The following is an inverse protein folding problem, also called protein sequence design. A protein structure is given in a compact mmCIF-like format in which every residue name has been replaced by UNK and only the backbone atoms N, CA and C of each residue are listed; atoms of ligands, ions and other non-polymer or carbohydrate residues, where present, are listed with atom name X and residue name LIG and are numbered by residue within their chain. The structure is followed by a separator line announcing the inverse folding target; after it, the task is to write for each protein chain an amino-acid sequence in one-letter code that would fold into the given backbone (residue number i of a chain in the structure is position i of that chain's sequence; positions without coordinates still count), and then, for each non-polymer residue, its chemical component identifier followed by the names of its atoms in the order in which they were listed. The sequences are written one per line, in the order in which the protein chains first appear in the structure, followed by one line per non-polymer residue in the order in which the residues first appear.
data_IF_692462965579
#
_entry.id   IF_692462965579
#
_cell.length_a   1.000
_cell.length_b   1.000
_cell.length_c   1.000
_cell.angle_alpha   90.00
_cell.angle_beta   90.00
_cell.angle_gamma   90.00
#
_symmetry.space_group_name_H-M   'P 1'
#
loop_
_entity.id
_entity.type
_entity.pdbx_description
1 polymer ?
#
# COMPACT_ATOMS: atom_id res chain seq x y z
N UNK A 1 -18.89 -12.15 -4.36
CA UNK A 1 -18.72 -10.74 -4.59
C UNK A 1 -17.56 -10.45 -4.05
N UNK A 2 -16.92 -10.48 -2.57
CA UNK A 2 -15.66 -10.10 -2.16
C UNK A 2 -14.85 -11.13 -2.69
N UNK A 3 -14.98 -12.58 -2.94
CA UNK A 3 -14.11 -13.64 -3.73
C UNK A 3 -13.38 -12.98 -5.25
N UNK A 4 -14.24 -12.68 -5.55
CA UNK A 4 -13.85 -11.97 -6.97
C UNK A 4 -13.08 -10.59 -6.52
N UNK A 5 -12.94 -9.75 -6.05
CA UNK A 5 -12.82 -8.90 -5.19
C UNK A 5 -10.89 -9.06 -5.57
N UNK A 6 -10.73 -10.09 -4.08
CA UNK A 6 -9.35 -10.57 -4.25
C UNK A 6 -8.79 -11.08 -5.23
N UNK A 7 -9.22 -11.90 -6.87
CA UNK A 7 -9.05 -12.56 -7.93
C UNK A 7 -8.90 -11.41 -8.83
N UNK A 8 -9.33 -10.23 -8.61
CA UNK A 8 -9.02 -8.97 -9.25
C UNK A 8 -8.02 -7.83 -9.14
N UNK A 9 -7.60 -8.00 -7.43
CA UNK A 9 -6.33 -6.94 -7.67
C UNK A 9 -5.28 -8.02 -6.78
N UNK A 10 -4.76 -8.95 -7.67
CA UNK A 10 -3.61 -9.72 -7.45
C UNK A 10 -2.32 -8.86 -6.78
N UNK A 11 -2.35 -7.21 -7.10
CA UNK A 11 -0.99 -6.51 -6.34
C UNK A 11 -1.73 -6.32 -5.21
N UNK A 12 -2.69 -6.10 -4.34
CA UNK A 12 -3.12 -6.34 -2.76
C UNK A 12 -2.90 -7.40 -2.27
N UNK A 13 -3.16 -8.63 -2.69
CA UNK A 13 -2.63 -9.86 -2.33
C UNK A 13 -1.45 -10.32 -2.53
N UNK A 14 -0.44 -10.14 -3.56
CA UNK A 14 0.83 -10.35 -3.50
C UNK A 14 1.27 -9.40 -2.98
N UNK A 15 1.70 -7.61 -2.40
CA UNK A 15 2.04 -6.98 -1.65
C UNK A 15 2.26 -7.66 -0.34
N UNK A 16 0.82 -8.32 0.35
CA UNK A 16 0.76 -8.46 1.34
C UNK A 16 1.35 -9.55 1.85
N UNK A 17 0.92 -11.16 1.01
CA UNK A 17 2.20 -12.09 1.17
C UNK A 17 3.18 -12.33 0.91
N UNK A 18 4.29 -11.60 0.20
CA UNK A 18 5.55 -11.02 0.46
C UNK A 18 6.27 -10.50 1.64
N UNK A 19 5.12 -9.97 2.51
CA UNK A 19 6.09 -9.58 3.97
C UNK A 19 6.93 -10.92 4.93
N UNK A 20 7.97 -10.84 4.39
CA UNK A 20 8.87 -11.55 5.44
C UNK A 20 8.79 -11.28 6.77
N UNK A 21 8.17 -10.58 7.57
CA UNK A 21 8.02 -10.36 8.79
C UNK A 21 6.26 -9.64 9.23
N UNK A 22 5.52 -9.53 8.00
CA UNK A 22 4.50 -8.84 8.32
C UNK A 22 4.01 -10.19 9.34
N UNK A 23 2.56 -9.34 10.21
CA UNK A 23 2.22 -9.88 11.25
C UNK A 23 1.79 -11.17 10.53
N UNK A 24 1.84 -12.36 10.29
CA UNK A 24 1.22 -13.60 9.42
C UNK A 24 0.54 -13.84 10.58
N UNK A 25 0.42 -14.33 11.93
CA UNK A 25 -0.10 -15.00 12.87
C UNK A 25 -0.34 -13.85 14.00
N UNK A 26 -0.68 -14.37 15.05
CA UNK A 26 -1.78 -13.65 16.29
C UNK A 26 -0.38 -13.11 16.78
N UNK A 27 0.53 -13.81 17.12
CA UNK A 27 1.60 -13.42 18.21
C UNK A 27 2.03 -12.24 17.53
N UNK A 28 2.65 -12.50 16.32
CA UNK A 28 3.48 -11.31 15.91
C UNK A 28 2.92 -10.05 15.23
N UNK A 29 1.57 -9.47 15.56
CA UNK A 29 0.85 -8.77 15.50
C UNK A 29 1.15 -7.62 16.00
N UNK A 30 1.17 -7.62 16.83
CA UNK A 30 2.16 -6.61 18.20
C UNK A 30 3.71 -6.58 18.10
N UNK A 31 4.00 -7.13 17.14
CA UNK A 31 5.83 -6.57 16.86
C UNK A 31 6.16 -5.31 16.81
N UNK A 32 6.59 -4.84 17.36
CA UNK A 32 7.11 -2.95 17.19
C UNK A 32 8.36 -3.16 15.48
N UNK A 33 8.40 -4.68 15.58
CA UNK A 33 9.58 -4.65 14.97
C UNK A 33 9.21 -5.14 12.66
N UNK A 34 8.02 -5.88 13.04
CA UNK A 34 7.44 -6.22 12.04
C UNK A 34 7.21 -4.79 10.72
N UNK A 35 7.45 -5.41 9.26
CA UNK A 35 6.71 -4.83 8.66
C UNK A 35 5.60 -4.07 8.63
N UNK A 36 5.32 -2.92 8.29
CA UNK A 36 3.76 -1.94 7.97
C UNK A 36 3.40 -2.07 6.89
N UNK A 37 1.90 -2.05 6.81
CA UNK A 37 1.17 -1.78 5.76
C UNK A 37 0.20 -0.35 5.48
N UNK A 38 0.41 0.29 4.29
CA UNK A 38 -0.57 1.20 4.63
C UNK A 38 -1.44 1.22 3.21
N UNK A 39 -2.35 0.88 3.08
CA UNK A 39 -3.36 1.31 2.44
C UNK A 39 -4.12 2.55 2.12
N UNK A 40 -3.07 3.60 1.59
CA UNK A 40 -3.31 5.04 1.49
C UNK A 40 -4.81 5.37 0.82
N UNK A 41 -5.27 4.42 -0.57
CA UNK A 41 -6.56 4.37 -1.09
C UNK A 41 -7.80 3.39 -0.16
N UNK A 42 -7.76 3.95 0.73
CA UNK A 42 -8.58 3.31 1.75
C UNK A 42 -9.87 2.22 1.48
N UNK A 43 -10.61 3.08 0.55
CA UNK A 43 -11.79 2.83 -0.42
C UNK A 43 -11.27 1.15 -1.14
N UNK A 44 -10.15 0.88 -1.15
CA UNK A 44 -9.62 -0.78 -1.18
C UNK A 44 -9.96 -1.62 -0.08
N UNK A 45 -10.49 -1.14 0.67
CA UNK A 45 -10.58 -2.08 2.28
C UNK A 45 -11.13 -3.25 2.04
N UNK A 46 -12.02 -3.93 1.21
CA UNK A 46 -12.68 -5.09 0.52
C UNK A 46 -11.22 -6.27 0.75
N UNK A 47 -10.09 -5.43 -0.17
CA UNK A 47 -8.68 -6.23 -0.29
C UNK A 47 -7.92 -6.69 0.52
N UNK A 48 -8.01 -5.49 1.51
CA UNK A 48 -7.61 -5.51 2.79
C UNK A 48 -7.90 -6.90 3.66
N UNK A 49 -9.28 -6.66 4.34
CA UNK A 49 -9.91 -7.42 5.17
C UNK A 49 -9.98 -9.39 4.55
N UNK A 50 -9.76 -9.37 3.22
CA UNK A 50 -9.85 -10.60 2.47
C UNK A 50 -8.67 -11.30 2.99
N UNK A 51 -7.80 -10.39 2.75
CA UNK A 51 -6.19 -10.97 2.95
C UNK A 51 -6.09 -11.03 4.55
N UNK A 52 -6.22 -9.78 5.57
CA UNK A 52 -6.30 -10.15 7.05
C UNK A 52 -7.47 -11.35 7.43
N UNK A 53 -8.44 -11.75 6.67
CA UNK A 53 -9.21 -12.97 7.11
C UNK A 53 -8.66 -14.35 6.71
N UNK A 54 -7.37 -14.18 5.62
CA UNK A 54 -6.57 -15.41 4.97
C UNK A 54 -5.92 -15.41 6.76
N UNK A 55 -5.26 -14.31 6.67
CA UNK A 55 -3.93 -14.15 8.03
C UNK A 55 -4.85 -14.45 8.91
N UNK A 56 -6.00 -14.88 9.28
CA UNK A 56 -6.40 -15.19 10.65
C UNK A 56 -6.93 -13.98 11.35
N UNK A 57 -6.59 -12.68 10.99
CA UNK A 57 -6.94 -11.63 11.83
C UNK A 57 -8.25 -11.40 12.27
N UNK A 58 -9.04 -11.86 10.88
CA UNK A 58 -10.30 -11.28 11.10
C UNK A 58 -11.51 -12.59 10.54
N UNK A 59 -12.47 -12.62 11.32
CA UNK A 59 -13.51 -14.17 10.91
C UNK A 59 -14.20 -14.23 9.38
N UNK A 60 -14.23 -15.25 9.07
CA UNK A 60 -15.44 -14.89 7.99
C UNK A 60 -16.76 -14.98 7.98
N UNK A 61 -17.02 -14.71 9.38
CA UNK A 61 -18.57 -14.10 10.06
C UNK A 61 -18.08 -12.39 9.98
N UNK A 62 -17.22 -11.98 10.46
CA UNK A 62 -16.64 -10.78 10.33
C UNK A 62 -16.78 -10.09 9.48
N UNK A 63 -15.74 -10.90 8.11
CA UNK A 63 -15.96 -10.25 6.92
C UNK A 63 -17.31 -9.80 6.12
N UNK A 64 -18.38 -10.99 6.33
CA UNK A 64 -19.80 -10.77 5.91
C UNK A 64 -20.60 -9.94 6.25
N UNK A 65 -19.93 -9.45 7.41
CA UNK A 65 -20.94 -8.42 8.19
C UNK A 65 -20.14 -6.61 7.47
N UNK A 66 -19.60 -6.77 5.91
CA UNK A 66 -18.88 -5.62 5.74
C UNK A 66 -20.28 -4.63 5.48
N UNK A 67 -20.05 -3.26 6.01
CA UNK A 67 -20.14 -1.97 5.56
C UNK A 67 -21.95 -2.27 6.17
N UNK A 68 -22.14 -3.14 7.10
CA UNK A 68 -23.34 -3.22 7.97
C UNK A 68 -23.46 -2.45 9.01
N UNK A 69 -24.28 -2.00 9.25
CA UNK A 69 -24.36 -1.29 11.03
C UNK A 69 -23.74 -2.12 11.99
N UNK A 70 -23.24 -1.53 13.06
CA UNK A 70 -23.06 -1.97 13.92
C UNK A 70 -21.37 -3.21 13.74
N UNK A 71 -20.96 -3.05 12.81
CA UNK A 71 -20.15 -3.65 12.08
C UNK A 71 -18.27 -3.12 12.10
N UNK A 72 -17.61 -3.63 12.77
CA UNK A 72 -15.95 -2.63 12.78
C UNK A 72 -15.74 -2.73 11.37
N UNK A 73 -16.24 -3.94 10.43
CA UNK A 73 -15.57 -3.96 8.88
C UNK A 73 -16.39 -3.56 8.00
N UNK A 74 -15.58 -2.34 8.13
CA UNK A 74 -16.06 -0.45 7.69
C UNK A 74 -15.62 -0.26 5.96
N UNK A 75 -15.96 0.86 5.38
CA UNK A 75 -15.74 1.05 4.02
C UNK A 75 -14.29 1.89 3.96
N UNK A 76 -13.58 2.42 5.15
CA UNK A 76 -12.20 1.97 4.93
C UNK A 76 -11.93 1.56 6.22
N UNK A 77 -10.39 1.38 6.33
CA UNK A 77 -9.15 0.30 7.04
C UNK A 77 -10.03 1.67 8.57
N UNK A 78 -9.64 0.85 9.73
CA UNK A 78 -9.89 1.38 10.98
C UNK A 78 -8.80 0.40 11.37
N UNK A 79 -7.63 0.96 12.53
CA UNK A 79 -6.67 0.79 13.33
C UNK A 79 -7.43 0.35 14.55
N UNK A 80 -8.77 0.03 14.99
CA UNK A 80 -9.40 -0.86 15.85
C UNK A 80 -9.24 -2.19 15.24
N UNK A 81 -9.38 -2.63 14.37
CA UNK A 81 -9.43 -3.58 13.63
C UNK A 81 -7.57 -4.57 13.10
N UNK A 82 -7.52 -5.50 14.22
CA UNK A 82 -6.19 -6.19 14.01
C UNK A 82 -5.79 -6.54 13.00
N UNK A 83 -4.30 -5.67 12.89
CA UNK A 83 -3.46 -6.19 11.53
C UNK A 83 -3.58 -4.74 10.73
N UNK A 84 -4.23 -4.09 11.26
CA UNK A 84 -4.58 -2.58 10.17
C UNK A 84 -3.33 -1.74 10.51
N UNK A 85 -2.60 -1.41 10.34
CA UNK A 85 -1.64 -0.43 10.35
C UNK A 85 -1.53 1.40 10.48
N UNK A 86 -2.97 1.27 9.53
CA UNK A 86 -2.94 2.83 9.42
C UNK A 86 -4.76 3.13 9.44
N UNK A 87 -5.45 3.67 9.76
CA UNK A 87 -6.91 4.06 9.35
C UNK A 87 -6.63 5.22 8.38
N UNK A 88 -7.43 4.87 7.09
CA UNK A 88 -7.13 5.40 6.03
C UNK A 88 -8.43 5.90 5.75
N UNK A 89 -8.72 6.65 4.48
CA UNK A 89 -10.11 7.27 4.11
C UNK A 89 -9.91 8.47 3.09
N UNK A 90 -9.45 9.58 4.03
CA UNK A 90 -8.89 10.71 3.25
C UNK A 90 -7.99 10.58 2.81
N UNK A 91 -7.98 11.15 1.08
CA UNK A 91 -7.17 10.43 0.22
C UNK A 91 -5.67 11.39 0.57
N UNK A 92 -4.51 11.06 -0.29
CA UNK A 92 -3.12 11.44 0.07
C UNK A 92 -2.65 11.40 1.61
N UNK A 93 -3.24 11.55 3.04
CA UNK A 93 -2.88 10.93 4.34
C UNK A 93 -2.39 9.69 4.35
N UNK A 94 -2.40 8.63 3.85
CA UNK A 94 -1.88 7.47 4.37
C UNK A 94 -0.52 7.45 3.78
N UNK A 95 -0.31 8.10 2.20
CA UNK A 95 1.12 8.19 2.43
C UNK A 95 2.45 9.00 3.49
N UNK A 96 1.75 10.24 3.65
CA UNK A 96 2.31 10.91 4.77
C UNK A 96 2.47 10.34 5.99
N UNK A 97 1.45 9.90 6.70
CA UNK A 97 1.92 8.47 7.52
C UNK A 97 2.92 7.20 7.61
N UNK A 98 2.52 6.83 6.16
CA UNK A 98 4.05 5.56 5.83
C UNK A 98 4.87 6.30 5.77
N UNK A 99 5.27 7.79 5.28
CA UNK A 99 6.71 8.13 5.29
C UNK A 99 7.16 8.57 7.03
N UNK A 100 6.21 8.80 7.80
CA UNK A 100 6.06 9.17 9.45
C UNK A 100 6.82 7.50 9.95
N UNK A 101 5.91 6.58 9.40
CA UNK A 101 6.31 5.23 9.59
C UNK A 101 7.75 4.90 9.84
N UNK A 102 8.04 5.09 7.99
CA UNK A 102 9.49 4.82 7.78
C UNK A 102 10.39 5.58 8.40
N UNK A 103 10.07 6.87 8.42
CA UNK A 103 11.18 7.99 9.30
C UNK A 103 11.33 7.88 10.53
N UNK A 104 10.64 7.16 11.54
CA UNK A 104 10.30 6.46 12.77
C UNK A 104 11.33 5.19 12.97
N UNK A 105 10.86 4.09 12.06
CA UNK A 105 11.81 2.97 12.23
C UNK A 105 13.16 3.41 12.23
N UNK A 106 13.79 4.33 10.93
CA UNK A 106 14.85 4.51 10.16
C UNK A 106 15.55 5.48 11.86
N UNK A 107 14.81 6.08 12.27
CA UNK A 107 15.63 7.08 13.43
C UNK A 107 15.50 6.17 14.31
N UNK A 108 15.26 4.82 15.07
CA UNK A 108 15.24 3.87 15.86
C UNK A 108 16.27 3.09 15.74
N UNK A 109 16.73 2.80 14.64
CA UNK A 109 17.61 2.08 14.40
C UNK A 109 16.24 0.57 14.16
N UNK A 110 15.56 0.54 13.32
CA UNK A 110 14.66 -0.57 13.52
C UNK A 110 15.02 -0.97 11.51
N UNK A 111 14.92 -2.03 11.22
CA UNK A 111 15.07 -2.74 9.68
C UNK A 111 13.63 -3.05 9.30
N UNK A 112 12.42 -2.97 9.84
CA UNK A 112 10.92 -3.25 9.37
C UNK A 112 11.20 -2.09 7.24
N UNK A 113 9.98 -2.56 7.14
CA UNK A 113 9.90 -1.95 5.38
C UNK A 113 9.18 -1.44 5.77
N UNK A 114 8.34 -0.51 5.39
CA UNK A 114 7.15 0.26 5.31
C UNK A 114 6.46 0.32 3.89
N UNK A 115 5.22 -0.65 3.51
CA UNK A 115 4.74 -0.24 2.03
C UNK A 115 3.54 0.41 2.16
N UNK A 116 3.47 1.75 1.08
CA UNK A 116 2.16 2.49 1.00
C UNK A 116 1.68 2.12 0.00
N UNK A 117 0.29 1.79 -0.19
CA UNK A 117 -0.64 1.55 -1.69
C UNK A 117 -1.56 2.83 -1.94
N UNK A 118 -0.97 3.45 -2.67
CA UNK A 118 -1.67 4.94 -3.59
C UNK A 118 -2.93 4.50 -4.55
N UNK A 119 -3.82 5.04 -4.51
CA UNK A 119 -4.26 5.02 -6.35
C UNK A 119 -3.55 6.06 -7.05
N UNK A 120 -3.55 5.72 -8.24
CA UNK A 120 -3.53 6.87 -9.74
C UNK A 120 -4.13 8.20 -9.33
N UNK A 121 -5.69 7.75 -9.32
CA UNK A 121 -6.68 9.27 -8.70
C UNK A 121 -6.03 9.95 -7.94
N UNK A 122 -5.82 9.11 -6.72
CA UNK A 122 -5.46 9.65 -5.48
C UNK A 122 -4.18 10.45 -5.57
N UNK A 123 -3.19 10.58 -6.65
CA UNK A 123 -2.25 10.84 -6.81
C UNK A 123 -2.47 12.93 -6.97
N UNK A 124 -3.37 12.86 -7.52
CA UNK A 124 -3.85 14.49 -7.65
C UNK A 124 -3.78 15.25 -6.68
N UNK A 125 -3.96 14.41 -5.80
CA UNK A 125 -3.91 14.99 -3.87
C UNK A 125 -2.55 15.48 -3.74
N UNK A 126 -2.29 17.09 -3.57
CA UNK A 126 -0.84 17.49 -2.91
C UNK A 126 0.02 17.00 -2.53
N UNK A 127 -0.85 16.24 -1.40
CA UNK A 127 0.22 15.80 -0.16
C UNK A 127 0.74 15.04 -0.67
N UNK A 128 0.24 13.91 -1.43
CA UNK A 128 1.38 12.83 -2.08
C UNK A 128 2.61 13.18 -2.40
N UNK A 129 2.90 14.23 -3.77
CA UNK A 129 3.92 14.53 -3.62
C UNK A 129 4.79 15.69 -2.87
N UNK A 130 4.31 16.20 -1.75
CA UNK A 130 4.88 16.45 -0.54
C UNK A 130 5.59 15.07 0.41
N UNK A 131 4.40 14.74 0.29
CA UNK A 131 5.60 13.33 1.25
C UNK A 131 6.61 12.49 0.51
N UNK A 132 6.48 12.59 -0.90
CA UNK A 132 7.41 11.71 -1.95
C UNK A 132 8.90 12.66 -1.95
N UNK A 133 8.51 14.26 -1.91
CA UNK A 133 9.96 14.98 -1.25
C UNK A 133 10.36 14.86 -0.07
N UNK A 134 9.47 14.32 1.01
CA UNK A 134 10.20 14.50 2.23
C UNK A 134 10.71 12.93 2.40
N UNK A 135 10.23 11.62 1.59
CA UNK A 135 10.63 10.66 1.83
C UNK A 135 12.20 10.36 1.27
N UNK A 136 12.22 10.88 -0.19
CA UNK A 136 13.39 11.21 -0.32
C UNK A 136 14.62 12.27 0.19
N UNK A 137 13.56 13.40 0.39
CA UNK A 137 14.90 14.42 1.51
C UNK A 137 15.78 13.68 3.00
N UNK A 138 14.86 12.41 3.83
CA UNK A 138 15.02 11.73 4.32
C UNK A 138 16.01 10.24 4.45
N UNK A 139 15.84 10.24 2.91
CA UNK A 139 16.40 9.03 2.44
C UNK A 139 15.89 7.47 3.09
N UNK A 140 14.34 6.95 2.90
CA UNK A 140 13.76 6.62 3.79
C UNK A 140 13.62 5.56 2.31
N UNK A 141 15.47 4.82 2.88
CA UNK A 141 15.53 3.30 1.56
C UNK A 141 14.81 2.10 1.90
N UNK A 142 13.83 2.27 3.32
CA UNK A 142 12.76 1.39 4.12
C UNK A 142 11.29 1.55 3.31
N UNK A 143 11.25 2.60 2.36
CA UNK A 143 9.82 3.11 2.31
C UNK A 143 9.66 2.39 0.64
N UNK A 144 8.62 1.63 1.21
CA UNK A 144 7.98 1.31 -1.02
C UNK A 144 6.31 2.00 -0.97
N UNK A 145 6.47 3.04 -1.96
CA UNK A 145 5.48 3.43 -2.50
C UNK A 145 4.86 2.46 -4.08
N UNK A 146 3.42 2.25 -3.97
CA UNK A 146 3.01 1.52 -5.20
C UNK A 146 2.16 1.85 -5.41
N UNK A 147 2.01 2.36 -6.92
CA UNK A 147 0.95 3.11 -7.33
C UNK A 147 -0.04 2.11 -7.85
N UNK A 148 -1.29 1.83 -8.03
CA UNK A 148 -2.21 0.50 -8.61
C UNK A 148 -2.93 1.80 -9.81
N UNK A 149 -1.98 1.71 -10.42
CA UNK A 149 -2.29 2.30 -11.77
C UNK A 149 -3.54 1.55 -12.63
N UNK A 150 -4.41 1.81 -12.25
CA UNK A 150 -5.16 1.48 -13.02
C UNK A 150 -6.38 2.26 -13.98
N UNK A 151 -6.14 3.34 -14.38
CA UNK A 151 -6.29 4.23 -15.13
C UNK A 151 -7.96 4.84 -14.83
N UNK A 152 -8.30 4.83 -13.88
CA UNK A 152 -9.74 5.08 -13.85
C UNK A 152 -9.71 5.81 -12.10
N UNK A 153 -10.89 7.14 -12.06
CA UNK A 153 -11.04 7.25 -10.66
C UNK A 153 -12.61 7.53 -10.27
N UNK A 154 -13.26 8.81 -9.62
CA UNK A 154 -14.53 8.25 -9.37
C UNK A 154 -15.30 8.38 -10.37
N UNK A 155 -15.15 9.36 -11.55
CA UNK A 155 -15.92 10.30 -12.37
C UNK A 155 -15.58 9.96 -13.88
N UNK A 156 -14.37 9.35 -14.06
CA UNK A 156 -14.39 8.99 -15.58
C UNK A 156 -12.70 8.19 -15.45
N UNK A 157 -12.09 8.23 -16.53
CA UNK A 157 -10.31 7.55 -16.64
C UNK A 157 -10.12 9.17 -16.16
N UNK A 158 -8.61 8.70 -15.59
CA UNK A 158 -7.31 9.54 -15.03
C UNK A 158 -7.18 10.33 -15.88
N UNK A 159 -7.07 10.43 -17.23
CA UNK A 159 -6.70 10.80 -18.47
C UNK A 159 -7.53 12.49 -18.95
N UNK A 160 -8.95 12.04 -17.97
CA UNK A 160 -10.04 12.83 -19.04
C UNK A 160 -10.64 13.71 -17.91
N UNK A 161 -9.83 13.55 -16.47
CA UNK A 161 -9.82 14.23 -15.28
C UNK A 161 -9.14 14.71 -14.96
N UNK A 162 -8.18 14.37 -14.59
CA UNK A 162 -6.73 14.89 -14.49
C UNK A 162 -5.49 13.98 -14.55
N UNK A 163 -4.73 14.78 -15.66
CA UNK A 163 -3.71 13.51 -16.73
C UNK A 163 -2.83 13.66 -15.32
N UNK A 164 -2.03 12.36 -15.09
CA UNK A 164 -1.13 12.05 -14.53
C UNK A 164 0.40 12.04 -14.96
N UNK A 165 -0.14 11.83 -16.64
CA UNK A 165 0.85 11.36 -17.49
C UNK A 165 2.01 10.17 -16.79
N UNK A 166 3.45 10.36 -16.88
CA UNK A 166 4.13 8.89 -16.54
C UNK A 166 4.59 9.09 -15.16
N UNK A 167 4.04 8.05 -14.20
CA UNK A 167 4.42 8.61 -12.83
C UNK A 167 5.75 8.00 -12.81
N UNK A 168 6.40 6.54 -13.29
CA UNK A 168 7.60 6.19 -13.79
C UNK A 168 8.75 7.41 -13.91
N UNK A 169 8.63 8.57 -14.48
CA UNK A 169 9.58 9.86 -14.93
C UNK A 169 9.33 10.37 -13.80
N UNK A 170 8.34 10.78 -13.09
CA UNK A 170 7.93 11.53 -11.95
C UNK A 170 8.56 11.37 -11.21
N UNK A 171 8.36 10.22 -10.56
CA UNK A 171 9.11 9.31 -9.16
C UNK A 171 11.12 9.36 -9.69
N UNK A 172 11.46 9.16 -11.10
CA UNK A 172 12.86 9.22 -11.17
C UNK A 172 13.01 9.98 -11.13
N UNK A 173 12.49 11.61 -11.28
CA UNK A 173 12.88 12.81 -11.07
C UNK A 173 12.72 13.33 -9.67
N UNK A 174 12.27 12.79 -8.70
CA UNK A 174 12.32 13.00 -7.34
C UNK A 174 13.69 12.31 -6.94
N UNK A 175 14.44 11.07 -7.49
CA UNK A 175 15.62 10.80 -7.30
C UNK A 175 15.42 8.69 -6.70
N UNK A 176 13.90 8.68 -6.73
CA UNK A 176 13.51 7.09 -6.49
C UNK A 176 14.25 6.34 -7.28
N UNK A 177 14.32 4.75 -6.60
CA UNK A 177 14.59 3.96 -7.89
C UNK A 177 13.47 2.99 -7.79
N UNK A 178 12.95 3.42 -9.54
CA UNK A 178 11.38 2.99 -9.68
C UNK A 178 11.57 1.64 -10.89
N UNK A 179 10.12 0.65 -10.69
CA UNK A 179 10.10 -0.26 -11.32
C UNK A 179 8.60 0.09 -11.40
N UNK A 180 8.63 -1.14 -13.00
CA UNK A 180 7.14 -0.82 -13.62
C UNK A 180 6.76 -2.25 -13.77
N UNK A 181 5.91 -2.68 -13.29
CA UNK A 181 4.98 -4.37 -13.53
C UNK A 181 3.72 -3.87 -13.55
N UNK A 182 3.73 -5.74 -14.57
CA UNK A 182 1.97 -5.85 -14.48
C UNK A 182 1.33 -6.73 -13.07
N UNK A 183 0.85 -5.46 -12.84
CA UNK A 183 0.12 -5.58 -11.11
C UNK A 183 -0.77 -7.06 -11.28
N UNK A 184 -1.36 -7.96 -12.40
CA UNK A 184 -1.59 -8.57 -12.48
C UNK A 184 -0.73 -10.07 -12.53
N UNK A 185 0.37 -9.86 -12.67
CA UNK A 185 1.70 -10.91 -12.79
C UNK A 185 2.30 -11.09 -11.18
N UNK A 186 2.13 -12.29 -10.61
CA UNK A 186 2.43 -12.78 -9.29
C UNK A 186 3.88 -12.85 -9.30
N UNK A 187 4.34 -13.17 -10.79
CA UNK A 187 6.02 -13.77 -11.30
C UNK A 187 7.29 -12.19 -10.84
N UNK A 188 6.42 -11.63 -11.41
CA UNK A 188 6.95 -9.89 -12.09
C UNK A 188 6.29 -9.57 -10.72
N UNK A 189 5.45 -9.42 -9.67
CA UNK A 189 5.52 -8.59 -8.09
C UNK A 189 6.71 -9.12 -7.32
N UNK A 190 6.55 -11.06 -7.31
CA UNK A 190 7.42 -11.26 -6.48
C UNK A 190 9.21 -10.87 -6.71
N UNK A 191 9.82 -10.97 -8.34
CA UNK A 191 10.94 -11.04 -8.20
C UNK A 191 11.11 -8.89 -8.14
N UNK A 192 10.13 -8.09 -8.35
CA UNK A 192 10.51 -6.76 -7.86
C UNK A 192 10.69 -6.61 -6.79
N UNK A 193 10.13 -7.40 -5.45
CA UNK A 193 10.29 -7.36 -4.08
C UNK A 193 11.67 -7.75 -3.66
N UNK A 194 11.85 -8.84 -4.50
CA UNK A 194 13.17 -9.21 -4.41
C UNK A 194 14.44 -8.48 -4.49
N UNK A 195 14.70 -7.93 -5.55
CA UNK A 195 15.46 -7.26 -6.16
C UNK A 195 15.09 -5.51 -4.70
N UNK A 196 14.34 -4.92 -4.58
CA UNK A 196 14.09 -4.47 -3.71
C UNK A 196 15.04 -4.49 -2.43
N UNK A 197 14.59 -5.49 -1.97
CA UNK A 197 15.13 -6.19 -0.48
C UNK A 197 16.70 -6.25 -0.48
N UNK A 198 17.35 -6.38 -2.02
CA UNK A 198 18.23 -6.14 -2.19
C UNK A 198 19.06 -5.10 -2.29
N UNK A 199 18.50 -4.31 -2.70
CA UNK A 199 19.20 -2.83 -2.81
C UNK A 199 19.21 -2.21 -1.50
N UNK A 200 20.46 -1.79 -1.58
CA UNK A 200 21.02 -0.80 -0.39
C UNK A 200 21.58 0.39 -0.76
N UNK A 201 21.13 0.83 -0.94
CA UNK A 201 21.07 2.42 -2.07
C UNK A 201 20.56 3.31 -1.48
N UNK A 202 20.13 3.43 0.03
CA UNK A 202 19.93 4.82 0.57
C UNK A 202 18.56 5.69 0.12
N UNK A 203 17.72 4.52 -1.29
CA UNK A 203 17.05 5.59 -1.73
C UNK A 203 15.35 4.64 -1.46
N UNK A 204 14.31 6.26 -1.54
CA UNK A 204 13.05 5.38 -1.56
C UNK A 204 12.63 4.52 -2.78
N UNK A 205 11.58 3.90 -2.59
CA UNK A 205 11.57 2.81 -3.64
C UNK A 205 9.93 2.95 -4.33
N UNK A 206 9.98 3.23 -5.78
CA UNK A 206 8.75 3.62 -6.24
C UNK A 206 8.06 2.00 -6.84
N UNK A 207 7.01 1.64 -7.07
CA UNK A 207 6.07 0.90 -8.13
C UNK A 207 5.38 1.19 -8.56
N UNK A 208 5.02 1.46 -9.92
CA UNK A 208 4.28 1.55 -10.99
C UNK A 208 3.52 0.20 -11.68
N UNK A 209 2.72 -0.07 -10.32
CA UNK A 209 1.49 -1.09 -11.05
C UNK A 209 0.72 -0.57 -11.69
N UNK A 210 0.55 -1.70 -13.10
CA UNK A 210 -0.30 -1.46 -13.63
C UNK A 210 -1.45 -2.31 -13.70
N UNK A 211 -2.38 -1.99 -13.44
CA UNK A 211 -3.63 -2.85 -13.10
C UNK A 211 -5.23 -2.59 -14.02
N UNK A 212 -5.79 -3.64 -13.79
CA UNK A 212 -7.66 -3.17 -14.35
C UNK A 212 -8.23 -2.98 -12.97
N UNK A 213 -8.95 -2.44 -12.90
CA UNK A 213 -10.21 -2.09 -11.86
C UNK A 213 -11.63 -2.91 -12.04
#
# INVERSE_FOLDING_TARGET
VLLRLVVFNPLGFGVMNYFKRAATDEENVNDVCRDKFVLSKGHASPVLYSVLKEKGFISQEDLMTFRKIDSEIQGHPNMSIKGVDMSTGSLGQGLSCAVGMALAGKRDGKDYMVYAVVGDGEADEGQIWEAVMAAYRYHLDNLVIIIDNNGLQIDGTTDEIMPQLDFTKKFDAFGYDTYEIDGHNMEEIMATFDKIHAAKDGKPKFINAHTVK
#
